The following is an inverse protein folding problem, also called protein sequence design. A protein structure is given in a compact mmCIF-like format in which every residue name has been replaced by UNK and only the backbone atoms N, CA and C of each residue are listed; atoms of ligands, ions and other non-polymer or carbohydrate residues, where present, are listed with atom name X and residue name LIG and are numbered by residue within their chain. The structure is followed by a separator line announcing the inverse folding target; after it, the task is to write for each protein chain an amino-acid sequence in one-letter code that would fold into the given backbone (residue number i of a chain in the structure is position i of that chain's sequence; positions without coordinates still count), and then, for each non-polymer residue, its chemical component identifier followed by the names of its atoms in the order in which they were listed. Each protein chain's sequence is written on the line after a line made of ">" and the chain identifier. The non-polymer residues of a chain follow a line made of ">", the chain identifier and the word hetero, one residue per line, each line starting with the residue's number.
data_IF_528440469640
#
_entry.id   IF_528440469640
#
_cell.length_a   1.000
_cell.length_b   1.000
_cell.length_c   1.000
_cell.angle_alpha   90.00
_cell.angle_beta   90.00
_cell.angle_gamma   90.00
#
_symmetry.space_group_name_H-M   'P 1'
#
loop_
_entity.id
_entity.type
_entity.pdbx_description
1 polymer ?
#
# COMPACT_ATOMS: atom_id res chain seq x y z
N UNK A 1 14.85 24.84 39.87
CA UNK A 1 16.00 25.28 38.74
C UNK A 1 16.06 23.27 37.94
N UNK A 2 16.05 22.59 38.77
CA UNK A 2 16.09 21.03 38.46
C UNK A 2 15.02 20.50 37.97
N UNK A 3 13.61 21.17 38.13
CA UNK A 3 12.55 21.00 37.37
C UNK A 3 12.19 21.32 35.72
N UNK A 4 12.84 22.69 35.68
CA UNK A 4 13.05 23.08 33.92
C UNK A 4 14.25 22.31 33.50
N UNK A 5 14.78 21.82 33.72
CA UNK A 5 16.07 20.94 33.20
C UNK A 5 15.25 19.61 32.83
N UNK A 6 14.50 19.24 33.74
CA UNK A 6 13.44 17.70 33.43
C UNK A 6 12.46 17.76 32.67
N UNK A 7 11.61 18.61 32.32
CA UNK A 7 11.10 19.23 31.22
C UNK A 7 11.24 19.32 30.06
N UNK A 8 12.89 20.21 29.87
CA UNK A 8 13.35 19.85 28.61
C UNK A 8 13.84 18.25 28.05
N UNK A 9 14.63 17.75 28.68
CA UNK A 9 14.79 16.30 28.90
C UNK A 9 13.61 15.64 27.91
N UNK A 10 12.13 15.87 28.79
CA UNK A 10 11.48 15.20 28.78
C UNK A 10 10.42 15.73 26.86
N UNK A 11 10.57 16.64 26.20
CA UNK A 11 10.35 16.82 25.45
C UNK A 11 11.09 16.09 24.20
N UNK A 12 12.13 16.02 24.63
CA UNK A 12 13.48 15.57 23.54
C UNK A 12 12.96 13.96 23.35
N UNK A 13 12.50 13.38 24.06
CA UNK A 13 12.17 11.59 23.55
C UNK A 13 10.94 11.70 23.21
N UNK A 14 9.98 12.56 23.22
CA UNK A 14 8.49 13.05 23.01
C UNK A 14 8.51 13.44 21.37
N UNK A 15 9.59 14.14 21.11
CA UNK A 15 9.67 14.81 19.64
C UNK A 15 10.52 13.79 18.71
N UNK A 16 11.11 12.48 19.29
CA UNK A 16 11.59 10.91 18.91
C UNK A 16 10.62 10.28 18.58
N UNK A 17 9.46 10.07 19.22
CA UNK A 17 8.55 9.25 18.71
C UNK A 17 7.90 9.65 17.35
N UNK A 18 7.57 10.32 16.19
CA UNK A 18 7.19 10.51 15.00
C UNK A 18 7.99 9.19 14.16
N UNK A 19 9.85 9.25 14.71
CA UNK A 19 10.31 8.12 14.08
C UNK A 19 9.46 6.16 13.50
N UNK A 20 8.93 6.35 14.59
CA UNK A 20 8.46 4.98 14.72
C UNK A 20 6.63 5.08 13.72
N UNK A 21 6.61 6.20 13.00
CA UNK A 21 5.46 5.89 12.18
C UNK A 21 5.55 5.17 11.15
N UNK A 22 4.71 4.19 10.71
CA UNK A 22 4.46 3.34 9.90
C UNK A 22 3.92 3.95 8.52
N UNK A 23 4.12 3.97 7.56
CA UNK A 23 3.39 4.65 6.00
C UNK A 23 1.39 4.25 5.85
N UNK A 24 1.34 5.43 5.84
CA UNK A 24 -0.30 4.94 6.09
C UNK A 24 -1.05 4.14 4.75
N UNK A 25 -1.40 2.90 5.23
CA UNK A 25 -1.94 1.60 4.71
C UNK A 25 -2.85 0.23 5.34
N UNK A 26 -3.43 0.19 4.70
CA UNK A 26 -4.96 -0.60 5.24
C UNK A 26 -4.78 -2.10 4.57
N UNK A 27 -4.25 -3.10 5.47
CA UNK A 27 -4.13 -4.04 4.68
C UNK A 27 -5.70 -5.01 4.82
N UNK A 28 -6.33 -5.06 5.72
CA UNK A 28 -7.84 -5.58 5.50
C UNK A 28 -8.23 -4.88 4.70
N UNK A 29 -8.45 -3.89 4.19
CA UNK A 29 -8.81 -3.04 3.21
C UNK A 29 -8.25 -3.75 1.78
N UNK A 30 -7.06 -4.27 1.65
CA UNK A 30 -6.76 -4.74 0.55
C UNK A 30 -6.74 -6.34 0.20
N UNK A 31 -7.28 -7.13 1.26
CA UNK A 31 -7.54 -8.37 1.96
C UNK A 31 -9.34 -8.67 1.18
N UNK A 32 -10.08 -7.38 1.71
CA UNK A 32 -10.88 -7.57 1.78
C UNK A 32 -11.61 -7.03 -0.01
N UNK A 33 -10.52 -6.49 -0.58
CA UNK A 33 -10.86 -6.41 -1.82
C UNK A 33 -10.15 -7.40 -3.00
N UNK A 34 -9.18 -8.13 -2.50
CA UNK A 34 -8.58 -9.00 -3.39
C UNK A 34 -9.51 -10.07 -3.23
N UNK A 35 -9.99 -10.53 -2.14
CA UNK A 35 -11.17 -11.94 -2.04
C UNK A 35 -12.65 -11.49 -2.64
N UNK A 36 -13.08 -10.50 -2.63
CA UNK A 36 -14.13 -10.16 -3.34
C UNK A 36 -14.33 -10.22 -4.96
N UNK A 37 -12.51 -10.20 -5.54
CA UNK A 37 -12.22 -10.36 -7.03
C UNK A 37 -12.01 -11.78 -7.34
N UNK A 38 -11.46 -12.30 -6.19
CA UNK A 38 -10.88 -13.64 -6.27
C UNK A 38 -12.70 -14.60 -6.13
N UNK A 39 -13.21 -14.24 -5.92
CA UNK A 39 -15.17 -14.91 -5.48
C UNK A 39 -15.41 -14.61 -6.97
N UNK A 40 -15.59 -13.22 -7.02
CA UNK A 40 -16.75 -12.80 -8.52
C UNK A 40 -15.34 -11.33 -9.30
N UNK A 41 -14.84 -11.91 -10.46
CA UNK A 41 -14.27 -11.49 -11.33
C UNK A 41 -14.61 -9.95 -11.59
N UNK A 42 -15.79 -9.85 -11.72
CA UNK A 42 -16.12 -8.62 -11.90
C UNK A 42 -15.89 -7.03 -10.68
N UNK A 43 -15.56 -7.44 -9.60
CA UNK A 43 -15.12 -6.57 -9.13
C UNK A 43 -14.19 -5.79 -9.35
N UNK A 44 -13.32 -6.34 -10.12
CA UNK A 44 -11.84 -6.24 -10.83
C UNK A 44 -12.21 -4.84 -11.51
N UNK A 45 -13.29 -4.98 -12.60
CA UNK A 45 -14.01 -3.49 -12.87
C UNK A 45 -14.37 -2.58 -12.57
N UNK A 46 -14.56 -2.75 -11.05
CA UNK A 46 -15.19 -1.73 -10.14
C UNK A 46 -14.22 -0.83 -9.87
N UNK A 47 -12.74 -1.01 -9.66
CA UNK A 47 -11.66 -0.59 -9.19
C UNK A 47 -10.87 -0.39 -10.11
N UNK A 48 -10.57 -0.82 -11.40
CA UNK A 48 -9.22 -0.97 -12.25
C UNK A 48 -9.30 0.26 -13.30
N UNK A 49 -10.22 0.77 -13.41
CA UNK A 49 -9.82 2.50 -13.80
C UNK A 49 -9.31 3.50 -13.07
N UNK A 50 -9.06 3.06 -11.93
CA UNK A 50 -7.85 4.10 -11.10
C UNK A 50 -7.03 3.54 -10.14
N UNK A 51 -6.92 2.19 -9.69
CA UNK A 51 -6.20 1.69 -9.18
C UNK A 51 -5.22 0.64 -9.64
N UNK A 52 -4.19 1.23 -9.53
CA UNK A 52 -3.06 -0.46 -9.90
C UNK A 52 -1.98 -0.94 -9.15
N UNK A 53 -1.52 -1.97 -9.45
CA UNK A 53 -1.47 -2.69 -8.65
C UNK A 53 -0.08 -2.12 -7.39
N UNK A 54 0.56 -1.13 -7.74
CA UNK A 54 1.64 -0.48 -6.87
C UNK A 54 1.17 0.89 -5.79
N UNK A 55 -0.35 0.64 -5.66
CA UNK A 55 -1.27 1.07 -5.02
C UNK A 55 -1.36 0.62 -3.55
N UNK A 56 -1.27 -0.81 -4.15
CA UNK A 56 -1.25 -1.68 -3.01
C UNK A 56 0.20 -2.10 -2.09
N UNK A 57 -0.24 -1.75 -0.66
CA UNK A 57 1.07 -1.40 0.51
C UNK A 57 1.57 -2.88 0.23
N UNK A 58 1.25 -4.26 0.27
CA UNK A 58 1.99 -5.18 0.35
C UNK A 58 2.40 -6.15 -0.58
N UNK A 59 3.34 -6.86 -0.88
CA UNK A 59 3.67 -6.91 -2.04
C UNK A 59 2.96 -8.23 -2.56
N UNK A 60 2.77 -8.91 -2.05
CA UNK A 60 2.13 -9.62 -2.56
C UNK A 60 0.80 -9.43 -2.70
N UNK A 61 0.26 -8.65 -2.21
CA UNK A 61 -1.34 -8.13 -2.78
C UNK A 61 -0.98 -7.52 -3.91
N UNK A 62 -0.21 -6.84 -4.28
CA UNK A 62 0.53 -6.14 -5.50
C UNK A 62 0.73 -7.29 -6.82
N UNK A 63 1.20 -8.55 -6.34
CA UNK A 63 1.40 -9.51 -6.81
C UNK A 63 -0.04 -9.91 -7.37
N UNK A 64 -0.67 -10.08 -6.47
CA UNK A 64 -2.25 -11.22 -6.58
C UNK A 64 -2.95 -10.55 -7.60
N UNK A 65 -3.31 -9.22 -7.24
CA UNK A 65 -4.04 -7.90 -8.36
C UNK A 65 -3.47 -7.66 -9.67
N UNK A 66 -2.05 -7.79 -9.70
CA UNK A 66 -1.34 -7.53 -10.89
C UNK A 66 -1.92 -8.80 -11.85
N UNK A 67 -1.32 -10.22 -11.15
CA UNK A 67 -2.17 -11.29 -11.57
C UNK A 67 -3.27 -11.66 -12.00
N UNK A 68 -4.01 -11.10 -11.05
CA UNK A 68 -5.72 -11.37 -10.97
C UNK A 68 -6.09 -10.16 -12.51
N UNK A 69 -5.67 -9.14 -12.69
CA UNK A 69 -5.94 -8.16 -13.38
C UNK A 69 -5.56 -9.02 -14.82
N UNK A 70 -4.61 -9.34 -14.86
CA UNK A 70 -3.87 -9.81 -16.18
C UNK A 70 -4.66 -11.13 -16.45
N UNK A 71 -5.00 -11.85 -16.08
CA UNK A 71 -6.41 -13.21 -16.05
C UNK A 71 -7.37 -12.90 -16.74
N UNK A 72 -8.39 -11.33 -16.14
CA UNK A 72 -9.41 -11.25 -16.31
C UNK A 72 -9.23 -10.11 -17.49
N UNK A 73 -8.59 -9.47 -17.88
CA UNK A 73 -8.17 -8.52 -19.22
C UNK A 73 -8.24 -9.70 -20.48
N UNK A 74 -7.36 -11.28 -20.39
CA UNK A 74 -7.37 -11.98 -21.05
C UNK A 74 -8.02 -12.56 -21.55
N UNK A 75 -9.50 -12.37 -20.71
CA UNK A 75 -11.13 -13.21 -20.70
C UNK A 75 -10.64 -14.71 -20.17
N UNK A 76 -10.07 -15.04 -18.88
CA UNK A 76 -9.82 -16.04 -17.97
C UNK A 76 -9.92 -15.45 -16.64
N UNK A 77 -10.39 -16.58 -16.05
CA UNK A 77 -11.15 -16.71 -14.66
C UNK A 77 -9.85 -16.87 -13.56
N UNK A 78 -10.26 -15.23 -12.99
CA UNK A 78 -8.73 -15.21 -11.64
C UNK A 78 -9.53 -16.41 -10.69
N UNK A 79 -9.02 -17.36 -9.92
CA UNK A 79 -9.52 -17.67 -8.48
C UNK A 79 -8.21 -18.34 -8.07
N UNK A 80 -8.59 -18.71 -6.42
CA UNK A 80 -6.94 -19.06 -5.87
C UNK A 80 -6.46 -20.19 -6.68
N UNK A 81 -7.02 -20.81 -7.82
CA UNK A 81 -6.71 -22.10 -7.82
C UNK A 81 -5.91 -21.79 -9.55
N UNK A 82 -6.31 -20.76 -10.45
CA UNK A 82 -5.26 -20.21 -11.24
C UNK A 82 -4.19 -19.50 -10.75
N UNK A 83 -4.47 -18.77 -10.06
CA UNK A 83 -3.91 -17.63 -9.15
C UNK A 83 -2.43 -18.32 -8.95
N UNK A 84 -2.51 -19.35 -8.09
CA UNK A 84 -1.71 -20.32 -7.76
C UNK A 84 -0.20 -20.48 -8.85
N UNK A 85 -0.50 -20.67 -9.52
CA UNK A 85 0.21 -21.29 -11.16
C UNK A 85 1.06 -20.13 -10.80
N UNK A 86 0.78 -18.69 -10.75
CA UNK A 86 1.76 -17.93 -11.42
C UNK A 86 2.46 -16.90 -10.23
N UNK A 87 1.43 -17.45 -8.73
CA UNK A 87 2.22 -16.96 -7.57
C UNK A 87 3.47 -17.14 -7.39
N UNK A 88 4.80 -17.04 -7.34
CA UNK A 88 6.19 -17.62 -6.70
C UNK A 88 5.82 -18.34 -5.62
N UNK A 89 5.82 -19.56 -5.75
CA UNK A 89 5.50 -20.73 -4.14
C UNK A 89 6.04 -20.52 -3.56
N UNK A 90 7.27 -20.05 -3.03
CA UNK A 90 8.35 -19.85 -2.12
C UNK A 90 7.83 -18.50 -1.60
N UNK A 91 6.75 -17.25 -1.99
CA UNK A 91 6.48 -15.87 -1.32
C UNK A 91 6.47 -16.75 0.07
N UNK A 92 7.10 -16.16 1.26
CA UNK A 92 6.59 -16.26 2.72
C UNK A 92 5.73 -15.11 2.86
N UNK A 93 4.30 -15.83 3.07
CA UNK A 93 3.02 -15.13 3.90
C UNK A 93 2.71 -15.92 5.55
N UNK A 94 3.64 -14.92 6.47
CA UNK A 94 3.24 -15.54 7.56
C UNK A 94 3.32 -17.11 8.29
N UNK A 95 3.79 -18.11 7.78
CA UNK A 95 3.80 -19.23 7.22
C UNK A 95 2.65 -19.76 6.40
N UNK A 96 2.33 -19.06 6.01
CA UNK A 96 1.23 -20.39 4.61
C UNK A 96 1.77 -20.53 3.36
N UNK A 97 1.28 -21.20 2.61
CA UNK A 97 1.49 -21.31 1.67
C UNK A 97 0.45 -20.18 0.51
N UNK A 98 0.92 -20.23 -0.57
CA UNK A 98 0.17 -19.14 -1.42
C UNK A 98 -1.04 -19.66 -1.46
N UNK A 99 -0.78 -20.93 -1.66
CA UNK A 99 -2.41 -21.48 -2.15
C UNK A 99 -3.32 -21.25 -1.17
N UNK A 100 -2.91 -20.90 -0.06
CA UNK A 100 -3.67 -21.47 1.50
C UNK A 100 -4.11 -19.95 1.81
N UNK A 101 -3.15 -19.00 1.64
CA UNK A 101 -3.50 -17.51 1.42
C UNK A 101 -4.04 -17.37 0.57
N UNK A 102 -4.50 -17.41 -0.88
CA UNK A 102 -5.43 -17.28 -2.23
C UNK A 102 -6.82 -17.82 -1.55
N UNK A 103 -6.97 -19.41 -0.86
CA UNK A 103 -8.01 -19.56 -0.59
C UNK A 103 -8.42 -18.97 0.74
N UNK A 104 -7.92 -18.04 1.75
CA UNK A 104 -8.41 -17.85 2.90
C UNK A 104 -8.97 -16.15 2.57
N UNK A 105 -8.34 -15.70 1.54
CA UNK A 105 -8.81 -13.85 0.96
C UNK A 105 -10.33 -14.42 0.06
N UNK A 106 -10.39 -15.52 -0.46
CA UNK A 106 -12.03 -16.12 -0.95
C UNK A 106 -12.49 -16.46 0.11
N UNK A 107 -12.25 -17.07 1.29
CA UNK A 107 -13.29 -17.21 2.43
C UNK A 107 -14.00 -16.43 2.89
N UNK A 108 -12.73 -15.51 3.19
CA UNK A 108 -13.35 -14.15 3.95
C UNK A 108 -13.69 -13.17 3.36
N UNK A 109 -14.06 -13.26 2.20
CA UNK A 109 -14.93 -12.29 0.95
C UNK A 109 -16.30 -11.98 1.20
N UNK A 110 -16.63 -11.38 1.73
CA UNK A 110 -17.88 -11.09 2.29
C UNK A 110 -18.79 -10.77 0.60
N UNK A 111 -18.66 -9.17 0.00
CA UNK A 111 -19.39 -8.63 -0.82
C UNK A 111 -18.69 -7.90 -2.10
N UNK A 112 -18.93 -7.80 -3.07
CA UNK A 112 -18.72 -6.99 -4.26
C UNK A 112 -18.80 -5.69 -4.25
N UNK A 113 -20.23 -5.14 -3.69
CA UNK A 113 -20.73 -4.17 -3.57
C UNK A 113 -20.15 -2.99 -2.61
N UNK A 114 -19.21 -3.81 -2.06
CA UNK A 114 -18.10 -2.54 -1.40
C UNK A 114 -16.85 -2.94 -1.62
N UNK A 115 -16.33 -3.45 -2.76
CA UNK A 115 -15.10 -3.12 -3.50
C UNK A 115 -14.73 -1.88 -4.21
N UNK A 116 -15.77 -1.00 -4.36
CA UNK A 116 -15.60 0.21 -5.03
C UNK A 116 -14.67 1.06 -3.50
N UNK A 117 -15.61 0.83 -2.82
CA UNK A 117 -14.70 1.69 -1.30
C UNK A 117 -13.62 1.38 -0.89
N UNK A 118 -13.35 -0.19 -0.68
CA UNK A 118 -12.17 -0.48 -0.34
C UNK A 118 -10.93 -0.20 -1.41
N UNK A 119 -11.16 -0.32 -2.96
CA UNK A 119 -10.61 0.12 -3.86
C UNK A 119 -10.14 1.86 -3.42
N UNK A 120 -11.28 2.28 -3.42
CA UNK A 120 -10.75 4.15 -3.11
C UNK A 120 -9.82 4.38 -1.86
N UNK A 121 -10.64 3.40 -1.15
CA UNK A 121 -9.23 3.62 0.05
C UNK A 121 -8.36 3.44 0.47
N UNK A 122 -7.68 1.97 -0.45
CA UNK A 122 -6.26 2.06 -1.08
C UNK A 122 -5.80 2.86 -1.47
N UNK A 123 -6.28 3.32 -2.67
CA UNK A 123 -5.74 4.38 -3.42
C UNK A 123 -5.78 5.78 -2.70
N UNK A 124 -6.41 6.14 -1.46
CA UNK A 124 -6.03 7.79 -1.27
C UNK A 124 -4.76 7.09 0.18
N UNK A 125 -4.59 6.00 0.49
CA UNK A 125 -3.85 5.51 1.18
C UNK A 125 -2.36 5.86 0.53
N UNK A 126 -2.84 5.04 -0.56
CA UNK A 126 -1.29 5.24 -1.60
C UNK A 126 -0.74 6.66 -2.07
N UNK A 127 -1.45 7.77 -2.43
CA UNK A 127 -1.73 9.02 -2.44
C UNK A 127 -0.92 9.67 -1.10
N UNK A 128 -1.31 9.50 0.26
CA UNK A 128 -1.05 9.59 1.02
C UNK A 128 0.26 9.37 1.31
N UNK A 129 1.10 8.20 0.86
CA UNK A 129 2.61 7.65 1.01
C UNK A 129 3.10 8.59 -0.13
N UNK A 130 2.87 8.85 -1.07
CA UNK A 130 3.10 9.76 -2.39
C UNK A 130 3.70 10.97 -1.46
N UNK A 131 2.64 11.92 -0.71
CA UNK A 131 3.14 13.00 -0.23
C UNK A 131 4.10 13.22 0.83
N UNK A 132 3.93 12.05 1.70
CA UNK A 132 4.91 11.80 2.51
C UNK A 132 6.80 11.56 1.79
N UNK A 133 6.54 10.91 0.58
CA UNK A 133 7.58 10.70 -0.02
C UNK A 133 8.38 12.27 -0.85
N UNK A 134 7.46 13.01 -1.44
CA UNK A 134 7.71 13.84 -1.92
C UNK A 134 7.65 14.81 -0.95
N UNK A 135 7.20 14.84 0.01
CA UNK A 135 7.72 15.92 1.67
C UNK A 135 9.60 15.61 1.96
N UNK A 136 9.50 14.23 2.06
CA UNK A 136 10.85 13.60 2.76
C UNK A 136 12.11 14.21 1.28
N UNK A 137 11.53 13.67 -0.04
CA UNK A 137 12.58 14.10 -1.07
C UNK A 137 12.81 15.49 -1.31
N UNK A 138 11.65 16.45 -0.65
CA UNK A 138 11.73 17.80 -0.71
C UNK A 138 13.40 18.35 0.43
N UNK A 139 12.94 17.83 1.56
CA UNK A 139 13.55 17.78 3.10
C UNK A 139 15.20 17.34 2.57
N UNK A 140 15.45 16.27 1.62
CA UNK A 140 16.65 15.42 1.49
C UNK A 140 17.31 16.46 0.18
N UNK A 141 16.92 17.27 -0.57
CA UNK A 141 17.36 17.46 -1.57
C UNK A 141 17.81 19.11 -0.92
N UNK A 142 17.31 19.55 0.38
CA UNK A 142 17.23 20.97 0.99
C UNK A 142 18.45 20.68 1.55
N UNK A 143 18.95 19.62 2.35
CA UNK A 143 20.21 19.31 2.94
C UNK A 143 21.38 18.88 1.83
N UNK A 144 21.02 18.41 0.83
CA UNK A 144 21.85 18.17 0.40
C UNK A 144 21.76 18.67 -1.32
N UNK A 145 21.73 19.66 -1.55
CA UNK A 145 21.57 20.27 -2.77
C UNK A 145 23.24 20.88 -2.84
N UNK A 146 23.42 20.62 -4.52
CA UNK A 146 24.45 21.07 -4.91
C UNK A 146 24.72 22.73 -4.54
N UNK A 147 25.83 23.50 -4.24
CA UNK A 147 26.56 24.84 -3.96
C UNK A 147 25.52 25.79 -5.23
N UNK A 148 25.49 25.00 -6.54
CA UNK A 148 24.82 25.84 -7.78
C UNK A 148 23.18 25.80 -7.87
N UNK A 149 22.63 24.60 -6.78
CA UNK A 149 21.11 24.91 -7.12
C UNK A 149 20.85 25.66 -5.95
N UNK A 150 19.74 26.81 -6.82
CA UNK A 150 19.45 28.24 -6.01
C UNK A 150 18.33 27.69 -5.40
N UNK A 151 18.11 27.84 -3.31
CA UNK A 151 16.85 27.21 -3.11
C UNK A 151 15.54 27.70 -3.11
N UNK A 152 15.87 28.84 -4.26
CA UNK A 152 14.42 29.57 -4.51
C UNK A 152 14.00 28.99 -5.80
N UNK A 153 14.55 28.29 -6.53
CA UNK A 153 14.28 27.42 -7.57
C UNK A 153 13.47 25.99 -7.11
N UNK A 154 14.04 25.44 -5.48
CA UNK A 154 13.13 24.36 -5.25
C UNK A 154 12.04 24.74 -4.99
N UNK A 155 11.79 26.08 -4.35
CA UNK A 155 10.36 26.09 -3.53
C UNK A 155 9.26 26.64 -4.88
N UNK A 156 10.27 26.93 -5.79
CA UNK A 156 8.92 27.70 -6.56
C UNK A 156 8.32 26.18 -7.59
N UNK A 157 9.59 24.97 -7.56
CA UNK A 157 8.98 24.01 -8.21
C UNK A 157 7.71 22.68 -7.72
N UNK A 158 7.65 23.19 -6.05
CA UNK A 158 6.64 22.36 -5.89
C UNK A 158 4.98 22.53 -6.27
#
# INVERSE_FOLDING_TARGET
>A
MAVADSNILKLAPDAATPAYRTAPHNIEAEQSLLGAILVNNDAFYRVSDFLEPKHLFEPIHQTIYETAGSLIRAGKIATPVTLKTFVPADTDIGGMTVGQYLARLAAEATTIINAQDYGRTIYELALRRDLINIGEDMVNVAYDAPVDFAPRAQIEAR
#
